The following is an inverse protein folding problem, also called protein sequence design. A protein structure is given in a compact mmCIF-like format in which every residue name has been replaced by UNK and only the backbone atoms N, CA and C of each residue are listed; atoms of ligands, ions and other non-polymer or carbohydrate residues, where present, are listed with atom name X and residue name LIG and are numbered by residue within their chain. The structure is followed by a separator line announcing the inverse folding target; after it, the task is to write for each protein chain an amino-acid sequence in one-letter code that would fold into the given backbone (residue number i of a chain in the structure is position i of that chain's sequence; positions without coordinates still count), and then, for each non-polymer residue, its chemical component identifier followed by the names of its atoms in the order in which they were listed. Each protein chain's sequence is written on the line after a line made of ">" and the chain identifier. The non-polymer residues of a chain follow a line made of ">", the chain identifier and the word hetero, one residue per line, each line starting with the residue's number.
data_IF_341551298126
#
_entry.id   IF_341551298126
#
_cell.length_a   1.000
_cell.length_b   1.000
_cell.length_c   1.000
_cell.angle_alpha   90.00
_cell.angle_beta   90.00
_cell.angle_gamma   90.00
#
_symmetry.space_group_name_H-M   'P 1'
#
loop_
_entity.id
_entity.type
_entity.pdbx_description
1 polymer ?
#
# COMPACT_ATOMS: atom_id res chain seq x y z
N UNK A 1 -6.79 30.11 11.36
CA UNK A 1 -6.49 30.02 9.85
C UNK A 1 -6.92 29.41 9.31
N UNK A 2 -7.33 29.53 7.94
CA UNK A 2 -7.80 28.29 7.21
C UNK A 2 -6.27 27.62 6.09
N UNK A 3 -6.10 27.19 6.89
CA UNK A 3 -5.08 25.56 6.21
C UNK A 3 -6.43 24.66 5.28
N UNK A 4 -5.85 24.91 4.13
CA UNK A 4 -7.01 24.55 2.83
C UNK A 4 -6.08 22.78 3.37
N UNK A 5 -7.95 21.53 3.50
CA UNK A 5 -7.59 20.48 3.57
C UNK A 5 -7.34 20.33 2.67
N UNK A 6 -6.13 18.36 2.65
CA UNK A 6 -5.66 17.91 1.55
C UNK A 6 -6.40 17.57 0.98
N UNK A 7 -5.97 17.47 -0.42
CA UNK A 7 -6.84 16.60 -1.67
C UNK A 7 -6.53 15.66 -2.28
N UNK A 8 -6.89 14.48 -2.24
CA UNK A 8 -6.61 13.22 -3.16
C UNK A 8 -7.35 12.74 -4.12
N UNK A 9 -5.90 13.06 -5.10
CA UNK A 9 -6.87 12.81 -6.53
C UNK A 9 -7.06 11.02 -6.63
N UNK A 10 -7.55 10.42 -7.31
CA UNK A 10 -7.68 8.90 -7.16
C UNK A 10 -7.63 7.99 -6.20
N UNK A 11 -8.99 8.45 -5.27
CA UNK A 11 -9.35 8.24 -3.65
C UNK A 11 -9.54 6.31 -3.95
N UNK A 12 -10.52 6.00 -5.37
CA UNK A 12 -10.99 4.84 -5.33
C UNK A 12 -9.75 3.43 -5.55
N UNK A 13 -8.50 4.44 -5.75
CA UNK A 13 -7.26 3.49 -5.88
C UNK A 13 -6.10 3.74 -5.37
N UNK A 14 -6.08 4.39 -4.67
CA UNK A 14 -5.04 4.76 -3.55
C UNK A 14 -5.80 4.43 -2.09
N UNK A 15 -4.24 3.75 -1.86
CA UNK A 15 -4.58 2.63 -0.74
C UNK A 15 -4.86 3.14 1.02
N UNK A 16 -5.43 3.59 1.82
CA UNK A 16 -5.78 3.91 2.94
C UNK A 16 -5.42 3.22 3.88
N UNK A 17 -5.44 1.66 3.76
CA UNK A 17 -5.15 0.74 4.60
C UNK A 17 -4.83 -0.70 4.50
N UNK A 18 -4.38 -1.44 4.87
CA UNK A 18 -3.65 -2.77 4.22
C UNK A 18 -3.62 -3.60 6.05
N UNK A 19 -5.10 -4.52 5.97
CA UNK A 19 -5.09 -5.61 7.33
C UNK A 19 -4.98 -4.14 8.62
N UNK A 20 -3.87 -4.66 9.53
CA UNK A 20 -3.72 -3.83 10.47
C UNK A 20 -2.29 -2.66 10.50
N UNK A 21 -2.03 -2.12 8.87
CA UNK A 21 -1.22 -1.28 8.78
C UNK A 21 -1.81 -0.14 7.99
N UNK A 22 -1.33 1.29 8.71
CA UNK A 22 -1.78 2.02 8.09
C UNK A 22 -0.48 2.38 7.05
N UNK A 23 -0.58 2.49 5.60
CA UNK A 23 1.19 3.03 4.87
C UNK A 23 1.47 4.29 5.24
N UNK A 24 0.64 5.24 5.25
CA UNK A 24 1.01 6.95 5.99
C UNK A 24 0.92 7.19 7.44
N UNK A 25 0.97 6.28 8.26
CA UNK A 25 0.93 6.31 9.74
C UNK A 25 2.19 5.37 10.30
N UNK A 26 2.61 4.49 9.59
CA UNK A 26 3.44 3.41 10.36
C UNK A 26 4.55 3.28 9.60
N UNK A 27 5.02 4.57 8.94
CA UNK A 27 6.10 5.09 8.40
C UNK A 27 7.39 4.64 8.82
N UNK A 28 7.80 3.94 9.53
CA UNK A 28 9.24 3.44 9.71
C UNK A 28 9.62 2.64 9.03
N UNK A 29 9.22 2.00 8.33
CA UNK A 29 9.77 0.45 7.46
C UNK A 29 8.79 0.78 6.21
N UNK A 30 9.15 1.67 4.96
CA UNK A 30 8.21 1.17 3.66
C UNK A 30 7.31 0.25 3.74
N UNK A 31 6.09 0.00 4.39
CA UNK A 31 5.19 -0.70 4.63
C UNK A 31 5.15 -1.55 3.55
N UNK A 32 5.15 -1.44 1.95
CA UNK A 32 4.98 -2.11 1.09
C UNK A 32 6.10 -2.90 0.60
N UNK A 33 6.73 -2.94 1.50
CA UNK A 33 8.30 -3.72 0.93
C UNK A 33 7.91 -4.71 1.63
N UNK A 34 7.29 -4.70 2.92
CA UNK A 34 7.15 -5.75 4.04
C UNK A 34 6.00 -6.60 3.61
N UNK A 35 4.66 -6.28 3.17
CA UNK A 35 3.82 -6.49 2.86
C UNK A 35 3.98 -7.32 1.40
N UNK A 36 4.71 -6.57 0.39
CA UNK A 36 5.16 -7.21 -0.98
C UNK A 36 6.27 -8.89 -0.80
N UNK A 37 6.59 -9.03 0.61
CA UNK A 37 7.57 -9.98 1.11
C UNK A 37 6.30 -10.83 1.81
N UNK A 38 5.39 -10.68 2.18
CA UNK A 38 4.72 -11.58 2.78
C UNK A 38 4.67 -11.29 4.34
N UNK A 39 5.30 -10.08 4.95
CA UNK A 39 5.88 -10.20 5.88
C UNK A 39 4.70 -9.20 6.73
N UNK A 40 3.96 -9.46 7.69
CA UNK A 40 3.13 -8.70 8.27
C UNK A 40 3.28 -9.10 9.68
N UNK A 41 2.99 -7.78 10.43
CA UNK A 41 2.85 -7.31 12.15
C UNK A 41 3.95 -6.80 12.42
N UNK A 42 4.62 -7.65 13.71
CA UNK A 42 5.62 -6.87 14.03
C UNK A 42 6.59 -7.97 13.56
N UNK A 43 6.11 -9.29 12.45
CA UNK A 43 7.12 -10.39 12.52
C UNK A 43 8.35 -10.02 11.43
N UNK A 44 9.30 -10.40 11.19
CA UNK A 44 10.16 -10.64 10.51
C UNK A 44 10.34 -11.45 9.38
N UNK A 45 9.56 -12.71 9.12
CA UNK A 45 9.30 -13.75 8.38
C UNK A 45 8.09 -14.03 7.49
N UNK A 46 7.92 -14.32 6.21
CA UNK A 46 7.40 -14.37 5.63
C UNK A 46 5.99 -14.90 5.89
N UNK A 47 4.51 -14.90 6.18
CA UNK A 47 4.26 -16.06 6.57
C UNK A 47 3.10 -16.23 4.98
N UNK A 48 2.14 -17.87 5.53
CA UNK A 48 0.88 -17.92 4.06
C UNK A 48 -0.06 -17.88 4.85
N UNK A 49 -0.43 -17.42 5.90
CA UNK A 49 -1.54 -17.32 7.08
C UNK A 49 -3.06 -16.21 5.55
N UNK A 50 -2.17 -15.18 5.16
CA UNK A 50 -2.96 -14.35 3.93
C UNK A 50 -2.93 -14.93 2.77
N UNK A 51 -2.94 -16.21 2.26
CA UNK A 51 -2.70 -16.82 0.82
C UNK A 51 -1.76 -15.74 -0.27
N UNK A 52 -1.47 -14.89 -0.12
CA UNK A 52 -0.54 -14.02 -0.84
C UNK A 52 -1.16 -13.34 -1.55
N UNK A 53 -1.95 -12.65 -0.26
CA UNK A 53 -3.01 -11.35 -0.24
C UNK A 53 -3.10 -11.04 0.87
N UNK A 54 -4.54 -9.61 0.70
CA UNK A 54 -4.44 -9.16 2.01
C UNK A 54 -5.61 -8.27 1.99
N UNK A 55 -6.13 -7.95 2.85
CA UNK A 55 -7.53 -7.12 3.31
C UNK A 55 -6.78 -5.47 2.95
N UNK A 56 -7.16 -4.76 1.80
CA UNK A 56 -7.01 -3.10 1.45
C UNK A 56 -8.43 -2.33 1.40
N UNK A 57 -8.09 -1.59 2.16
CA UNK A 57 -9.20 -0.34 2.33
C UNK A 57 -8.72 0.80 1.47
N UNK A 58 -9.54 1.41 0.77
CA UNK A 58 -9.18 2.66 -0.46
C UNK A 58 -9.68 3.96 0.66
N UNK A 59 -9.35 5.09 -0.03
CA UNK A 59 -10.02 6.54 0.62
C UNK A 59 -11.25 6.87 0.47
N UNK A 60 -11.82 6.06 -0.79
CA UNK A 60 -12.99 6.34 -0.65
C UNK A 60 -14.38 5.35 0.14
N UNK A 61 -13.69 4.72 1.10
CA UNK A 61 -14.08 3.50 2.04
C UNK A 61 -14.21 2.14 1.35
N UNK A 62 -14.37 1.83 0.33
CA UNK A 62 -14.64 0.54 -0.11
C UNK A 62 -13.18 -0.22 0.57
N UNK A 63 -13.45 -1.71 0.43
CA UNK A 63 -12.66 -2.51 0.96
C UNK A 63 -12.77 -4.24 0.09
N UNK A 64 -11.62 -4.27 -0.14
CA UNK A 64 -11.52 -5.53 -1.12
C UNK A 64 -10.14 -6.62 -0.51
N UNK A 65 -10.62 -7.68 -0.46
CA UNK A 65 -9.18 -8.63 -1.14
C UNK A 65 -7.99 -8.76 -1.77
N UNK A 66 -7.14 -8.65 -1.86
CA UNK A 66 -6.47 -8.26 -3.12
C UNK A 66 -4.85 -9.30 -2.90
N UNK A 67 -4.81 -9.90 -3.86
CA UNK A 67 -2.96 -10.67 -4.15
C UNK A 67 -2.33 -9.69 -4.34
N UNK A 68 -1.29 -9.88 -3.42
CA UNK A 68 -0.26 -8.57 -3.10
C UNK A 68 1.00 -8.49 -4.80
N UNK A 69 0.48 -9.53 -5.47
CA UNK A 69 0.36 -9.06 -7.36
C UNK A 69 -0.08 -7.96 -7.87
N UNK A 70 -0.98 -7.58 -7.31
CA UNK A 70 -1.81 -6.97 -8.11
C UNK A 70 -1.73 -5.13 -7.32
N UNK A 71 -1.04 -5.52 -6.25
CA UNK A 71 -1.16 -3.98 -5.61
C UNK A 71 0.16 -3.52 -6.02
N UNK A 72 0.26 -2.20 -6.43
CA UNK A 72 1.24 -1.44 -6.82
C UNK A 72 1.67 -0.06 -6.27
N UNK A 73 3.04 -0.10 -6.41
CA UNK A 73 3.36 0.83 -5.36
C UNK A 73 2.91 2.95 -6.00
N UNK A 74 2.55 2.65 -6.69
CA UNK A 74 1.79 4.27 -7.06
C UNK A 74 0.05 3.71 -6.06
N UNK A 75 -0.26 2.71 -5.93
CA UNK A 75 -1.53 3.04 -4.85
C UNK A 75 -0.84 2.91 -3.21
N UNK A 76 0.18 3.08 -2.86
CA UNK A 76 0.50 3.33 -1.65
C UNK A 76 1.14 4.80 -1.56
N UNK A 77 2.19 4.77 -2.65
CA UNK A 77 2.93 6.17 -2.88
C UNK A 77 1.88 7.64 -3.77
N UNK A 78 0.96 7.86 -3.71
CA UNK A 78 0.02 8.59 -4.08
C UNK A 78 0.78 9.96 -4.90
N UNK A 79 2.13 10.22 -4.58
CA UNK A 79 2.71 11.54 -4.80
C UNK A 79 4.12 10.80 -6.20
N UNK A 80 3.85 9.03 -6.22
CA UNK A 80 4.43 8.71 -7.15
C UNK A 80 4.36 9.40 -8.41
N UNK A 81 5.28 9.57 -8.95
CA UNK A 81 5.26 10.33 -10.82
C UNK A 81 4.73 9.19 -12.01
N UNK A 82 4.46 9.10 -12.61
CA UNK A 82 4.32 8.69 -13.55
C UNK A 82 5.33 7.81 -14.71
N UNK A 83 6.08 8.59 -14.53
CA UNK A 83 7.37 8.38 -14.68
C UNK A 83 8.37 7.62 -13.97
N UNK A 84 8.37 7.86 -12.80
CA UNK A 84 9.13 6.36 -12.04
C UNK A 84 8.87 5.02 -12.25
N UNK A 85 9.98 4.91 -12.28
CA UNK A 85 10.48 3.03 -12.79
C UNK A 85 9.41 2.25 -11.68
N UNK A 86 9.42 1.90 -10.63
CA UNK A 86 8.03 1.60 -9.95
C UNK A 86 6.56 1.91 -10.10
N UNK A 87 6.62 2.73 -10.85
CA UNK A 87 4.71 3.39 -11.27
C UNK A 87 4.03 2.18 -11.91
N UNK A 88 3.58 1.62 -11.67
CA UNK A 88 2.32 0.53 -12.07
C UNK A 88 2.88 -0.92 -11.49
N UNK A 89 4.36 -0.79 -11.04
CA UNK A 89 5.14 -2.26 -10.56
C UNK A 89 4.62 -2.58 -9.44
N UNK A 90 3.99 -3.96 -9.22
CA UNK A 90 3.73 -4.42 -8.15
C UNK A 90 4.85 -4.40 -7.00
N UNK A 91 4.27 -4.55 -5.41
CA UNK A 91 4.99 -4.04 -4.39
C UNK A 91 5.28 -5.87 -4.10
N UNK A 92 4.70 -6.65 -4.75
CA UNK A 92 5.41 -8.09 -4.52
C UNK A 92 7.20 -7.87 -5.03
N UNK A 93 7.32 -7.25 -5.61
CA UNK A 93 9.05 -7.09 -6.27
C UNK A 93 9.62 -5.70 -5.25
N UNK A 94 11.12 -6.13 -5.30
CA UNK A 94 11.64 -4.81 -4.57
C UNK A 94 11.59 -3.59 -5.33
N UNK A 95 11.13 -2.54 -4.57
CA UNK A 95 11.26 -1.54 -5.03
C UNK A 95 12.83 -1.22 -5.26
N UNK A 96 12.92 -0.12 -6.40
CA UNK A 96 14.03 0.72 -7.14
C UNK A 96 14.20 1.91 -6.45
#
# INVERSE_FOLDING_TARGET
>A
MNQPLASVQNDAATVLNVDCYNPWLDSGANIYDRLGKGVYGTGTTPTTIHNDGVNVSFFDGHVKWSKLSNLTYDQFLYTLPTTHADYGRPISQPYL
#
